data_IF_816969860487
#
_entry.id   IF_816969860487
#
_cell.length_a   1.000
_cell.length_b   1.000
_cell.length_c   1.000
_cell.angle_alpha   90.00
_cell.angle_beta   90.00
_cell.angle_gamma   90.00
#
_symmetry.space_group_name_H-M   'P 1'
#
loop_
_entity.id
_entity.type
_entity.pdbx_description
1 polymer ?
#
# COMPACT_ATOMS: atom_id res chain seq x y z
N UNK A 1 -31.26 26.73 -28.77
CA UNK A 1 -30.92 27.08 -27.47
C UNK A 1 -31.34 28.25 -26.80
N UNK A 2 -31.92 28.29 -25.69
CA UNK A 2 -32.45 29.15 -25.38
C UNK A 2 -31.25 29.43 -24.44
N UNK A 3 -31.23 31.15 -24.64
CA UNK A 3 -29.93 32.28 -24.00
C UNK A 3 -30.75 32.38 -22.85
N UNK A 4 -30.57 32.90 -21.45
CA UNK A 4 -31.35 33.57 -20.60
C UNK A 4 -30.17 34.88 -20.71
N UNK A 5 -30.90 35.90 -20.70
CA UNK A 5 -30.17 36.88 -20.68
C UNK A 5 -30.33 37.69 -19.34
N UNK A 6 -29.59 37.84 -18.33
CA UNK A 6 -29.65 38.46 -17.12
C UNK A 6 -28.96 39.44 -16.52
N UNK A 7 -29.82 40.57 -16.08
CA UNK A 7 -29.16 41.92 -15.70
C UNK A 7 -28.97 41.76 -14.57
N UNK A 8 -27.64 42.11 -14.08
CA UNK A 8 -27.64 42.47 -12.57
C UNK A 8 -28.35 43.00 -12.21
N UNK A 9 -28.96 43.20 -10.79
CA UNK A 9 -29.31 44.30 -10.74
C UNK A 9 -28.77 45.60 -9.90
N UNK A 10 -29.38 47.17 -10.40
CA UNK A 10 -28.65 48.15 -9.75
C UNK A 10 -27.91 47.95 -8.33
N UNK A 11 -27.25 48.82 -8.46
CA UNK A 11 -25.66 48.72 -7.28
C UNK A 11 -26.22 49.00 -5.87
N UNK A 12 -27.98 48.94 -5.26
CA UNK A 12 -28.41 49.08 -4.01
C UNK A 12 -29.19 47.76 -3.83
N UNK A 13 -29.19 46.67 -4.40
CA UNK A 13 -30.38 45.95 -4.40
C UNK A 13 -29.20 44.34 -4.11
N UNK A 14 -28.58 44.44 -5.23
CA UNK A 14 -27.59 42.62 -4.44
C UNK A 14 -26.68 43.87 -5.63
N UNK A 15 -24.65 42.93 -5.10
CA UNK A 15 -23.97 42.89 -5.95
C UNK A 15 -23.84 42.35 -7.12
N UNK A 16 -23.39 42.90 -8.12
CA UNK A 16 -22.94 41.73 -9.34
C UNK A 16 -22.22 40.06 -9.09
N UNK A 17 -21.58 40.34 -8.33
CA UNK A 17 -21.10 39.05 -7.41
C UNK A 17 -21.61 37.64 -6.83
N UNK A 18 -22.50 38.66 -6.36
CA UNK A 18 -23.81 37.65 -5.65
C UNK A 18 -24.47 37.25 -6.48
N UNK A 19 -25.22 37.76 -7.77
CA UNK A 19 -25.26 37.43 -8.46
C UNK A 19 -25.20 36.49 -9.60
N UNK A 20 -23.88 36.51 -9.77
CA UNK A 20 -23.20 35.50 -10.45
C UNK A 20 -22.88 34.40 -10.03
N UNK A 21 -22.83 34.73 -8.68
CA UNK A 21 -22.18 33.17 -7.94
C UNK A 21 -23.72 32.47 -7.67
N UNK A 22 -24.81 32.55 -8.12
CA UNK A 22 -26.11 31.98 -8.29
C UNK A 22 -26.17 30.82 -9.52
N UNK A 23 -26.01 31.96 -10.50
CA UNK A 23 -25.45 30.92 -11.67
C UNK A 23 -23.92 30.41 -12.12
N UNK A 24 -23.07 30.27 -11.99
CA UNK A 24 -21.78 30.16 -12.00
C UNK A 24 -21.61 28.52 -11.36
N UNK A 25 -22.36 27.55 -11.29
CA UNK A 25 -22.32 26.53 -10.76
C UNK A 25 -23.22 25.14 -11.40
N UNK A 26 -24.16 26.12 -12.36
CA UNK A 26 -25.29 25.77 -13.24
C UNK A 26 -25.00 25.80 -15.00
N UNK A 27 -25.01 27.27 -14.60
CA UNK A 27 -24.36 27.54 -16.36
C UNK A 27 -23.05 28.25 -16.54
N UNK A 28 -22.45 28.44 -17.70
CA UNK A 28 -21.51 28.49 -18.04
C UNK A 28 -21.39 30.50 -18.63
N UNK A 29 -21.37 30.82 -17.61
CA UNK A 29 -21.39 32.19 -18.11
C UNK A 29 -20.76 33.17 -19.02
N UNK A 30 -21.35 34.13 -19.69
CA UNK A 30 -20.13 34.64 -20.63
C UNK A 30 -20.83 36.20 -20.22
N UNK A 31 -19.60 36.52 -19.25
CA UNK A 31 -19.62 38.31 -18.49
C UNK A 31 -19.62 39.16 -19.66
N UNK A 32 -20.88 40.26 -19.80
CA UNK A 32 -20.50 41.62 -20.23
C UNK A 32 -20.73 42.40 -19.17
N UNK A 33 -19.94 44.12 -19.14
CA UNK A 33 -19.58 44.82 -18.26
C UNK A 33 -19.92 46.36 -19.00
N UNK A 34 -20.96 46.44 -19.07
CA UNK A 34 -21.23 48.09 -19.89
C UNK A 34 -20.94 49.31 -19.22
N UNK A 35 -20.22 50.13 -19.90
CA UNK A 35 -19.67 51.34 -18.95
C UNK A 35 -19.95 52.53 -20.08
N UNK A 36 -20.49 53.47 -19.16
CA UNK A 36 -20.72 54.95 -20.04
C UNK A 36 -19.99 55.76 -19.53
N UNK A 37 -19.07 55.73 -19.13
CA UNK A 37 -18.40 56.61 -18.57
C UNK A 37 -16.88 56.82 -19.29
N UNK A 38 -16.00 57.43 -19.38
CA UNK A 38 -14.49 57.14 -20.40
C UNK A 38 -13.59 56.63 -19.12
N UNK A 39 -14.03 56.74 -18.31
CA UNK A 39 -13.03 55.89 -16.74
C UNK A 39 -14.31 54.92 -16.04
N UNK A 40 -13.75 53.83 -15.36
CA UNK A 40 -14.02 53.40 -14.09
C UNK A 40 -14.34 54.32 -13.00
N UNK A 41 -15.70 54.43 -12.32
CA UNK A 41 -15.61 54.88 -10.95
C UNK A 41 -15.10 53.81 -9.63
N UNK A 42 -14.98 54.04 -8.63
CA UNK A 42 -14.82 53.68 -7.77
C UNK A 42 -15.08 52.53 -7.06
N UNK A 43 -16.43 52.48 -7.40
CA UNK A 43 -17.67 51.28 -7.42
C UNK A 43 -17.18 50.42 -8.28
N UNK A 44 -17.30 50.34 -9.47
CA UNK A 44 -16.72 49.58 -10.42
C UNK A 44 -15.45 49.03 -10.44
N UNK A 45 -14.52 49.95 -10.18
CA UNK A 45 -13.20 48.91 -9.55
C UNK A 45 -13.54 48.13 -8.45
N UNK A 46 -13.78 48.51 -7.56
CA UNK A 46 -14.40 47.39 -6.79
C UNK A 46 -14.99 46.18 -6.68
N UNK A 47 -16.51 46.33 -7.51
CA UNK A 47 -16.88 45.61 -7.77
C UNK A 47 -16.16 44.09 -9.10
N UNK A 48 -15.50 44.85 -10.19
CA UNK A 48 -14.60 44.09 -10.53
C UNK A 48 -12.97 43.37 -10.20
N UNK A 49 -12.66 44.09 -9.49
CA UNK A 49 -11.93 43.18 -8.36
C UNK A 49 -12.35 42.21 -7.25
N UNK A 50 -13.50 42.05 -7.04
CA UNK A 50 -14.32 41.55 -6.49
C UNK A 50 -14.91 40.19 -7.10
N UNK A 51 -15.28 40.22 -8.90
CA UNK A 51 -15.81 39.24 -9.28
C UNK A 51 -14.03 38.78 -9.91
N UNK A 52 -13.46 39.01 -10.23
CA UNK A 52 -12.21 38.97 -10.25
C UNK A 52 -11.42 37.75 -9.44
N UNK A 53 -11.78 37.49 -8.27
CA UNK A 53 -10.82 37.26 -7.30
C UNK A 53 -11.72 36.10 -7.36
N UNK A 54 -12.78 35.97 -7.07
CA UNK A 54 -13.82 35.41 -7.27
C UNK A 54 -13.92 33.78 -8.36
N UNK A 55 -14.13 34.29 -9.68
CA UNK A 55 -14.84 33.67 -10.80
C UNK A 55 -13.61 33.70 -11.49
N UNK A 56 -12.69 34.37 -11.48
CA UNK A 56 -11.15 34.54 -12.82
C UNK A 56 -11.81 34.47 -14.03
N UNK A 57 -12.88 35.25 -14.56
CA UNK A 57 -13.42 35.02 -15.42
C UNK A 57 -13.57 35.92 -16.36
N UNK A 58 -13.30 35.69 -18.08
CA UNK A 58 -13.74 36.48 -19.50
C UNK A 58 -13.96 37.79 -18.99
N UNK A 59 -14.34 38.54 -19.20
CA UNK A 59 -15.50 39.76 -19.00
C UNK A 59 -15.23 40.53 -20.73
N UNK A 60 -16.80 40.66 -21.07
CA UNK A 60 -16.44 41.23 -22.58
C UNK A 60 -16.79 43.26 -21.92
N UNK A 61 -15.99 43.80 -21.93
CA UNK A 61 -16.51 45.40 -21.44
C UNK A 61 -16.70 46.00 -22.98
N UNK A 62 -17.91 46.84 -22.75
CA UNK A 62 -18.55 47.56 -23.84
C UNK A 62 -18.45 49.01 -23.43
N UNK A 63 -17.77 49.59 -24.15
CA UNK A 63 -18.56 51.56 -23.52
C UNK A 63 -19.61 51.73 -24.25
N UNK A 64 -20.82 52.42 -23.43
CA UNK A 64 -21.81 52.91 -24.65
C UNK A 64 -21.90 54.79 -24.54
N UNK A 65 -21.15 55.08 -25.27
CA UNK A 65 -21.29 56.79 -25.24
C UNK A 65 -22.33 57.10 -25.27
N UNK A 66 -22.62 59.05 -23.99
CA UNK A 66 -24.06 59.30 -24.25
C UNK A 66 -23.75 60.10 -25.58
N UNK A 67 -25.42 59.70 -25.54
CA UNK A 67 -26.31 60.86 -27.05
C UNK A 67 -25.95 62.37 -27.23
N UNK A 68 -25.22 62.95 -26.11
CA UNK A 68 -25.17 64.49 -26.24
C UNK A 68 -23.65 65.27 -26.37
N UNK A 69 -22.83 64.26 -26.94
CA UNK A 69 -21.32 64.86 -27.23
C UNK A 69 -21.36 64.70 -28.81
N UNK A 70 -22.02 64.27 -29.65
CA UNK A 70 -21.97 64.55 -31.02
C UNK A 70 -22.01 65.73 -32.07
N UNK A 71 -22.56 67.24 -31.57
CA UNK A 71 -22.13 68.13 -31.77
C UNK A 71 -21.01 68.75 -31.42
N UNK A 72 -20.18 68.74 -32.67
CA UNK A 72 -18.74 69.41 -32.41
C UNK A 72 -17.31 68.39 -31.82
N UNK A 73 -16.67 67.60 -32.65
CA UNK A 73 -15.45 67.73 -33.49
C UNK A 73 -14.83 66.57 -34.35
N UNK A 74 -14.88 67.07 -35.22
CA UNK A 74 -13.83 65.95 -36.40
C UNK A 74 -12.41 66.27 -35.44
N UNK A 75 -12.45 64.88 -34.43
CA UNK A 75 -10.77 64.41 -34.48
C UNK A 75 -10.59 63.00 -34.96
N UNK A 76 -9.64 62.95 -35.25
CA UNK A 76 -9.21 61.46 -35.96
C UNK A 76 -8.62 61.12 -34.60
N UNK A 77 -8.87 59.81 -34.17
CA UNK A 77 -8.27 59.35 -32.90
C UNK A 77 -6.80 58.48 -32.98
N UNK A 78 -6.10 59.83 -31.78
CA UNK A 78 -4.82 59.41 -31.68
C UNK A 78 -4.72 58.30 -31.49
N UNK A 79 -3.80 57.69 -31.46
CA UNK A 79 -2.81 56.42 -30.94
C UNK A 79 -2.74 56.09 -29.15
N UNK A 80 -3.57 57.32 -28.49
CA UNK A 80 -2.69 57.47 -27.02
C UNK A 80 -3.99 56.65 -26.68
N UNK A 81 -3.40 55.68 -25.73
CA UNK A 81 -4.33 54.80 -24.71
C UNK A 81 -5.38 55.53 -23.88
N UNK A 82 -6.51 54.65 -24.22
CA UNK A 82 -8.00 55.69 -23.76
C UNK A 82 -7.48 55.07 -22.12
N UNK A 83 -7.78 56.37 -21.58
CA UNK A 83 -7.74 56.30 -19.99
C UNK A 83 -8.54 54.53 -19.35
N UNK A 84 -9.66 54.53 -19.45
CA UNK A 84 -10.16 53.33 -19.42
C UNK A 84 -9.45 51.73 -20.12
N UNK A 85 -8.84 51.60 -20.73
CA UNK A 85 -8.06 50.55 -20.98
C UNK A 85 -7.19 50.76 -20.19
N UNK A 86 -6.34 51.78 -19.38
CA UNK A 86 -5.16 51.58 -19.03
C UNK A 86 -5.66 51.20 -17.46
N UNK A 87 -7.38 51.63 -17.15
CA UNK A 87 -7.59 51.08 -15.48
C UNK A 87 -7.74 49.70 -15.52
N UNK A 88 -8.25 49.14 -17.05
CA UNK A 88 -8.72 47.80 -16.85
C UNK A 88 -7.46 46.87 -16.89
N UNK A 89 -6.50 47.50 -17.70
CA UNK A 89 -5.00 47.24 -17.60
C UNK A 89 -4.51 46.96 -16.12
N UNK A 90 -4.41 47.93 -15.47
CA UNK A 90 -4.32 48.00 -13.82
C UNK A 90 -4.48 46.89 -13.17
N UNK A 91 -6.31 46.65 -13.42
CA UNK A 91 -6.98 45.65 -12.67
C UNK A 91 -6.47 44.41 -13.39
N UNK A 92 -6.04 44.23 -14.18
CA UNK A 92 -5.08 43.22 -14.84
C UNK A 92 -6.63 42.09 -15.58
N UNK A 93 -7.30 42.42 -16.32
CA UNK A 93 -8.39 41.76 -16.95
C UNK A 93 -7.87 42.16 -18.46
N UNK A 94 -6.61 43.16 -19.12
CA UNK A 94 -6.18 43.08 -20.10
C UNK A 94 -5.16 42.43 -20.46
N UNK A 95 -4.37 41.82 -21.27
CA UNK A 95 -3.40 42.14 -21.46
C UNK A 95 -2.33 43.11 -22.54
N UNK A 96 -1.14 43.56 -21.93
CA UNK A 96 -0.62 44.64 -22.86
C UNK A 96 -0.91 44.85 -24.17
N UNK A 97 -0.96 43.75 -25.33
CA UNK A 97 -0.77 43.55 -26.50
C UNK A 97 0.21 43.18 -27.06
N UNK A 98 0.53 42.43 -27.64
CA UNK A 98 1.68 41.85 -28.69
C UNK A 98 0.63 42.61 -30.21
N UNK A 99 1.67 42.33 -31.15
CA UNK A 99 1.42 43.21 -32.06
C UNK A 99 0.31 42.77 -33.12
N UNK A 100 -0.87 42.51 -32.55
CA UNK A 100 -1.83 42.00 -33.70
C UNK A 100 -3.18 43.06 -33.02
N UNK A 101 -2.96 43.30 -31.49
CA UNK A 101 -4.63 44.18 -30.90
C UNK A 101 -5.76 42.98 -30.94
N UNK A 102 -5.11 42.00 -31.23
CA UNK A 102 -5.84 40.68 -31.11
C UNK A 102 -5.58 39.97 -29.82
N UNK A 103 -6.55 39.96 -28.36
CA UNK A 103 -6.24 39.21 -26.97
C UNK A 103 -5.91 37.70 -27.55
N UNK A 104 -5.29 36.84 -26.54
CA UNK A 104 -5.70 35.55 -26.13
C UNK A 104 -6.81 35.01 -26.47
N UNK A 105 -6.79 34.14 -26.99
CA UNK A 105 -8.81 33.07 -27.22
C UNK A 105 -8.87 33.17 -25.55
N UNK A 106 -10.18 34.06 -25.61
CA UNK A 106 -11.07 33.99 -24.01
C UNK A 106 -10.22 33.99 -22.85
N UNK A 107 -9.61 35.48 -23.37
CA UNK A 107 -9.23 36.62 -22.20
C UNK A 107 -10.33 37.76 -22.33
N UNK A 108 -10.12 38.40 -21.34
CA UNK A 108 -11.09 39.43 -21.38
C UNK A 108 -10.92 40.63 -22.48
N UNK A 109 -12.27 41.09 -23.00
CA UNK A 109 -11.99 42.41 -24.09
C UNK A 109 -12.76 43.86 -23.86
N UNK A 110 -11.97 44.76 -24.43
CA UNK A 110 -12.73 46.22 -24.67
C UNK A 110 -12.87 46.65 -25.72
N UNK A 111 -14.60 46.64 -26.09
CA UNK A 111 -15.08 47.01 -26.87
C UNK A 111 -15.32 48.74 -26.87
N UNK A 112 -14.58 50.02 -27.73
CA UNK A 112 -15.23 51.11 -27.38
C UNK A 112 -16.00 52.15 -27.82
N UNK A 113 -16.35 51.35 -29.01
CA UNK A 113 -17.39 51.67 -30.07
C UNK A 113 -18.44 50.62 -30.67
N UNK A 114 -19.76 51.10 -30.26
CA UNK A 114 -20.92 50.39 -30.05
C UNK A 114 -21.19 49.41 -31.53
N UNK A 115 -20.62 50.01 -32.71
CA UNK A 115 -20.87 48.94 -33.75
C UNK A 115 -19.84 47.77 -33.62
N UNK A 116 -18.81 47.48 -32.90
CA UNK A 116 -18.36 46.29 -32.78
C UNK A 116 -19.03 45.98 -31.71
N UNK A 117 -19.86 45.95 -30.94
CA UNK A 117 -20.90 44.93 -30.48
C UNK A 117 -21.03 43.48 -31.04
N UNK A 118 -20.82 43.29 -32.00
CA UNK A 118 -20.87 42.42 -33.23
C UNK A 118 -19.87 41.26 -32.51
N UNK A 119 -19.04 41.73 -32.15
CA UNK A 119 -17.58 40.96 -31.46
C UNK A 119 -18.30 40.15 -30.33
N UNK A 120 -19.26 40.74 -29.53
CA UNK A 120 -19.56 39.90 -28.37
C UNK A 120 -19.77 37.97 -28.81
N UNK A 121 -20.40 37.55 -29.96
CA UNK A 121 -20.58 36.46 -30.63
C UNK A 121 -19.34 36.08 -30.63
N UNK A 122 -18.42 36.61 -31.16
CA UNK A 122 -17.15 35.74 -31.13
C UNK A 122 -16.50 35.55 -29.77
N UNK A 123 -16.92 36.42 -29.06
CA UNK A 123 -16.19 36.45 -27.88
C UNK A 123 -16.92 35.59 -27.03
N UNK A 124 -18.03 35.31 -26.74
CA UNK A 124 -18.74 34.08 -26.74
C UNK A 124 -18.47 32.97 -26.85
N UNK A 125 -18.64 32.48 -28.25
CA UNK A 125 -17.40 31.72 -29.05
C UNK A 125 -16.44 30.90 -28.52
N UNK A 126 -15.47 32.15 -28.79
CA UNK A 126 -14.21 31.64 -28.27
C UNK A 126 -14.33 30.81 -26.55
N UNK A 127 -14.48 32.09 -25.46
CA UNK A 127 -14.60 32.11 -24.19
C UNK A 127 -15.29 30.13 -23.76
N UNK A 128 -16.79 29.67 -24.96
CA UNK A 128 -17.24 28.90 -24.29
C UNK A 128 -16.26 27.49 -25.05
N UNK A 129 -15.57 27.89 -26.82
CA UNK A 129 -14.52 26.49 -27.14
C UNK A 129 -13.62 26.50 -26.19
N UNK A 130 -13.01 27.48 -25.46
CA UNK A 130 -11.48 27.45 -24.44
C UNK A 130 -12.31 26.61 -23.39
N UNK A 131 -13.34 26.70 -23.06
CA UNK A 131 -13.27 25.98 -21.64
C UNK A 131 -13.64 24.34 -22.03
N UNK A 132 -14.69 24.32 -23.42
CA UNK A 132 -14.82 23.50 -23.73
C UNK A 132 -13.14 22.28 -23.82
N UNK A 133 -12.46 23.03 -24.41
CA UNK A 133 -11.44 22.53 -24.66
C UNK A 133 -10.48 22.10 -23.19
N UNK A 134 -10.56 22.79 -22.40
CA UNK A 134 -9.59 22.63 -21.02
C UNK A 134 -10.68 21.74 -20.86
N UNK A 135 -12.00 21.49 -20.17
CA UNK A 135 -12.46 20.37 -19.83
C UNK A 135 -12.52 18.99 -20.26
N UNK A 136 -12.34 18.98 -21.61
CA UNK A 136 -11.56 17.97 -22.51
C UNK A 136 -10.41 17.74 -22.26
N UNK A 137 -9.69 18.17 -22.36
CA UNK A 137 -8.03 17.61 -21.76
C UNK A 137 -8.05 17.47 -20.58
N UNK A 138 -8.60 17.98 -19.53
CA UNK A 138 -8.62 17.28 -18.55
C UNK A 138 -9.55 15.92 -17.93
N UNK A 139 -10.46 15.76 -18.09
CA UNK A 139 -11.23 14.27 -18.55
C UNK A 139 -10.16 13.30 -19.41
N UNK A 140 -9.89 13.69 -20.78
CA UNK A 140 -8.58 12.72 -21.28
C UNK A 140 -7.20 12.40 -20.29
N UNK A 141 -6.69 13.42 -19.42
CA UNK A 141 -5.69 13.09 -18.60
C UNK A 141 -6.23 11.88 -17.51
N UNK A 142 -7.27 12.46 -16.88
CA UNK A 142 -8.20 11.72 -15.62
C UNK A 142 -8.34 9.83 -16.75
N UNK A 143 -8.73 10.31 -17.66
CA UNK A 143 -9.64 8.78 -18.53
C UNK A 143 -8.14 8.04 -18.83
N UNK A 144 -6.89 8.80 -19.01
CA UNK A 144 -6.00 7.91 -19.06
C UNK A 144 -5.12 7.28 -18.03
N UNK A 145 -5.11 8.25 -17.27
CA UNK A 145 -4.55 7.35 -15.41
C UNK A 145 -5.44 6.57 -15.28
N UNK A 146 -6.78 6.34 -15.28
CA UNK A 146 -7.77 5.48 -14.84
C UNK A 146 -7.04 4.01 -15.61
N UNK A 147 -6.89 4.23 -16.79
CA UNK A 147 -6.62 2.93 -17.82
C UNK A 147 -5.60 2.93 -17.24
N UNK A 148 -4.23 3.36 -17.32
CA UNK A 148 -3.26 2.83 -16.71
C UNK A 148 -2.86 2.48 -15.27
N UNK A 149 -3.59 2.59 -14.83
CA UNK A 149 -4.17 1.90 -13.31
C UNK A 149 -4.84 0.34 -13.84
N UNK A 150 -5.86 0.34 -14.18
CA UNK A 150 -6.83 -0.99 -14.49
C UNK A 150 -5.74 -1.70 -15.37
N UNK A 151 -4.89 -1.51 -16.76
CA UNK A 151 -3.55 -2.06 -17.01
C UNK A 151 -2.99 -2.68 -16.42
N UNK A 152 -2.10 -1.63 -15.41
CA UNK A 152 -1.36 -2.40 -14.63
C UNK A 152 -1.37 -3.02 -13.82
N UNK A 153 -2.71 -3.05 -12.72
CA UNK A 153 -3.22 -3.93 -11.87
C UNK A 153 -3.89 -5.51 -12.46
N UNK A 154 -4.43 -5.20 -13.66
CA UNK A 154 -4.62 -6.63 -14.55
C UNK A 154 -3.47 -7.33 -15.10
N UNK A 155 -2.41 -6.61 -15.55
CA UNK A 155 -1.25 -7.43 -15.17
C UNK A 155 -0.54 -8.06 -14.14
N UNK A 156 -0.38 -7.32 -12.92
CA UNK A 156 0.12 -7.84 -11.60
C UNK A 156 -1.16 -9.01 -11.49
N UNK A 157 -1.96 -8.66 -11.28
CA UNK A 157 -3.39 -9.85 -11.11
C UNK A 157 -3.01 -11.22 -11.80
N UNK A 158 -2.68 -11.14 -13.00
CA UNK A 158 -2.17 -12.01 -14.42
C UNK A 158 -0.71 -12.89 -13.93
N UNK A 159 0.15 -11.99 -13.55
CA UNK A 159 1.35 -12.47 -12.91
C UNK A 159 0.79 -13.06 -11.46
N UNK A 160 0.65 -12.60 -10.38
CA UNK A 160 -0.12 -13.39 -9.12
C UNK A 160 -0.69 -14.20 -9.64
N UNK A 161 -1.71 -14.83 -10.71
CA UNK A 161 -2.27 -16.05 -10.78
C UNK A 161 -1.27 -17.24 -11.32
N UNK A 162 -0.39 -17.14 -12.12
CA UNK A 162 0.57 -17.94 -12.37
C UNK A 162 1.94 -18.36 -11.41
N UNK A 163 2.21 -17.20 -10.78
CA UNK A 163 3.36 -17.49 -9.64
C UNK A 163 3.02 -17.74 -8.43
N UNK A 164 2.21 -17.57 -7.86
CA UNK A 164 1.29 -18.12 -6.59
C UNK A 164 0.97 -19.26 -6.30
N UNK A 165 0.78 -20.08 -7.63
CA UNK A 165 0.03 -21.56 -7.40
C UNK A 165 1.93 -22.27 -7.43
N UNK A 166 2.47 -21.99 -8.33
CA UNK A 166 4.17 -22.03 -7.77
C UNK A 166 4.93 -22.38 -6.70
N UNK A 167 4.71 -21.12 -6.00
CA UNK A 167 5.28 -20.77 -4.95
C UNK A 167 4.70 -21.58 -3.83
N UNK A 168 3.57 -21.96 -3.88
CA UNK A 168 2.66 -22.91 -2.90
C UNK A 168 2.86 -24.23 -3.24
N UNK A 169 3.20 -24.67 -4.40
CA UNK A 169 3.71 -26.14 -4.75
C UNK A 169 5.48 -25.99 -4.33
N UNK A 170 6.04 -25.33 -4.68
CA UNK A 170 7.15 -25.43 -3.59
C UNK A 170 7.36 -25.65 -2.11
N UNK A 171 6.55 -24.68 -1.54
CA UNK A 171 6.45 -24.51 -0.30
C UNK A 171 5.84 -26.01 0.60
N UNK A 172 4.91 -26.16 -0.27
CA UNK A 172 4.42 -27.80 0.11
C UNK A 172 5.33 -28.99 -0.04
N UNK A 173 6.43 -28.65 -1.06
CA UNK A 173 7.02 -29.74 -1.40
C UNK A 173 8.08 -29.73 -0.43
N UNK A 174 8.76 -28.21 0.34
CA UNK A 174 9.77 -28.51 1.38
C UNK A 174 8.93 -28.16 2.87
N UNK A 175 8.16 -28.33 2.75
CA UNK A 175 6.86 -28.95 3.94
C UNK A 175 7.41 -30.41 4.08
N UNK A 176 6.96 -30.86 2.91
CA UNK A 176 7.27 -32.66 2.93
C UNK A 176 8.36 -33.33 3.41
N UNK A 177 9.32 -32.35 2.38
CA UNK A 177 11.01 -33.08 3.02
C UNK A 177 11.26 -32.73 3.99
N UNK A 178 10.98 -31.78 4.61
CA UNK A 178 11.08 -31.28 6.26
C UNK A 178 10.26 -32.46 7.03
N UNK A 179 9.34 -33.04 6.42
CA UNK A 179 8.59 -33.89 7.67
C UNK A 179 8.78 -35.29 7.53
N UNK A 180 9.42 -35.78 6.34
CA UNK A 180 10.15 -36.94 6.29
C UNK A 180 11.61 -36.94 6.77
N UNK A 181 12.27 -36.02 6.81
CA UNK A 181 13.48 -35.96 7.22
C UNK A 181 13.11 -35.52 9.15
N UNK A 182 12.21 -34.84 9.42
CA UNK A 182 12.11 -34.87 11.34
C UNK A 182 11.25 -36.09 11.30
N UNK A 183 10.50 -36.86 10.65
CA UNK A 183 10.06 -38.35 11.01
C UNK A 183 11.51 -39.79 11.40
N UNK A 184 12.32 -39.64 10.38
CA UNK A 184 13.08 -40.14 10.07
C UNK A 184 14.39 -39.87 11.26
N UNK A 185 14.20 -38.85 11.45
CA UNK A 185 15.01 -38.27 12.85
C UNK A 185 14.32 -39.25 13.78
N UNK A 186 12.82 -39.37 14.13
CA UNK A 186 12.68 -39.96 15.30
C UNK A 186 12.38 -41.26 15.39
N UNK A 187 11.56 -41.73 14.50
CA UNK A 187 12.00 -42.98 13.94
C UNK A 187 13.40 -43.59 14.72
N UNK A 188 14.53 -43.03 13.89
CA UNK A 188 15.47 -43.72 14.70
C UNK A 188 15.97 -43.37 16.04
N UNK A 189 15.89 -42.23 16.64
CA UNK A 189 15.59 -41.91 17.95
C UNK A 189 15.22 -42.80 18.86
N UNK A 190 13.35 -43.22 18.66
CA UNK A 190 12.98 -44.35 19.46
C UNK A 190 13.80 -45.96 18.97
N UNK A 191 14.41 -46.24 18.01
CA UNK A 191 15.20 -47.59 17.83
C UNK A 191 16.10 -47.68 18.58
N UNK A 192 16.85 -46.42 18.54
CA UNK A 192 17.88 -46.32 19.41
C UNK A 192 17.86 -46.11 21.24
N UNK A 193 16.65 -45.62 21.52
CA UNK A 193 15.73 -45.20 22.90
C UNK A 193 15.70 -46.38 23.66
N UNK A 194 14.80 -47.56 22.42
CA UNK A 194 14.73 -49.07 22.94
C UNK A 194 16.03 -49.46 23.45
N UNK A 195 16.86 -49.91 21.90
CA UNK A 195 17.96 -50.45 22.33
C UNK A 195 18.60 -50.17 23.80
N UNK A 196 19.13 -48.82 24.02
CA UNK A 196 19.66 -48.31 25.59
C UNK A 196 18.48 -48.41 26.25
N UNK A 197 17.61 -48.99 26.57
CA UNK A 197 16.96 -49.65 27.35
C UNK A 197 17.11 -50.60 27.97
N UNK A 198 16.89 -51.87 26.78
CA UNK A 198 17.64 -53.18 27.23
C UNK A 198 19.06 -53.09 27.22
N UNK A 199 19.80 -52.42 26.57
CA UNK A 199 21.08 -52.51 27.14
C UNK A 199 21.52 -52.12 29.02
N UNK A 200 20.64 -51.28 29.23
CA UNK A 200 20.87 -50.85 30.66
C UNK A 200 20.30 -51.89 31.11
N UNK A 201 19.04 -52.57 31.11
CA UNK A 201 18.48 -53.76 31.84
C UNK A 201 19.80 -54.83 31.70
N UNK A 202 19.73 -55.17 30.60
CA UNK A 202 21.32 -56.14 30.76
C UNK A 202 22.34 -56.07 31.64
N UNK A 203 22.75 -54.66 31.82
CA UNK A 203 24.16 -54.54 32.10
C UNK A 203 24.18 -54.45 34.00
N UNK A 204 22.76 -53.89 34.34
CA UNK A 204 22.69 -53.54 36.12
C UNK A 204 22.18 -54.56 36.61
N UNK A 205 22.07 -55.69 35.12
CA UNK A 205 21.76 -57.36 36.07
C UNK A 205 22.23 -57.89 36.98
N UNK A 206 23.82 -57.84 36.83
CA UNK A 206 24.51 -58.39 37.87
C UNK A 206 24.69 -57.49 38.98
N UNK A 207 24.93 -56.41 39.37
CA UNK A 207 24.71 -55.34 40.22
C UNK A 207 23.73 -55.46 40.65
N UNK A 208 22.41 -55.83 40.47
CA UNK A 208 20.93 -55.74 40.91
C UNK A 208 21.11 -57.04 42.22
N UNK A 209 21.54 -57.98 41.77
CA UNK A 209 21.84 -59.70 42.07
C UNK A 209 22.54 -59.22 43.71
N UNK A 210 23.83 -58.57 43.19
CA UNK A 210 24.58 -58.55 44.17
C UNK A 210 24.10 -57.28 45.64
N UNK A 211 23.38 -56.33 44.84
CA UNK A 211 22.91 -54.97 45.83
C UNK A 211 21.23 -56.43 46.50
N UNK A 212 20.44 -57.26 45.96
CA UNK A 212 19.77 -57.84 46.60
C UNK A 212 20.25 -58.86 47.45
N UNK A 213 21.16 -59.49 46.97
CA UNK A 213 22.05 -60.46 47.84
C UNK A 213 22.47 -59.83 49.55
N UNK A 214 23.16 -58.64 49.29
CA UNK A 214 23.81 -57.99 50.33
C UNK A 214 22.23 -56.99 51.17
N UNK A 215 21.12 -56.97 51.10
CA UNK A 215 20.20 -56.44 51.22
C UNK A 215 19.86 -56.70 53.06
N UNK A 216 19.96 -56.08 53.29
CA UNK A 216 19.49 -56.30 55.14
C UNK A 216 17.88 -55.48 55.11
N UNK A 217 17.17 -56.42 55.35
CA UNK A 217 15.30 -56.66 55.18
C UNK A 217 15.12 -55.83 56.23
N UNK A 218 14.42 -55.11 56.46
CA UNK A 218 13.91 -54.34 57.62
C UNK A 218 12.52 -54.98 58.01
N UNK A 219 12.35 -54.81 59.31
CA UNK A 219 10.80 -55.07 60.30
C UNK A 219 10.87 -56.77 60.07
N UNK A 220 12.08 -57.38 59.45
CA UNK A 220 12.26 -58.67 59.62
C UNK A 220 13.31 -59.76 60.25
N UNK A 221 12.95 -60.30 61.57
CA UNK A 221 13.76 -60.92 62.40
C UNK A 221 14.13 -61.93 61.60
N UNK A 222 15.78 -62.46 60.91
CA UNK A 222 16.41 -63.98 60.40
C UNK A 222 17.12 -64.89 61.50
N UNK A 223 16.32 -65.77 61.87
CA UNK A 223 16.56 -66.75 63.06
C UNK A 223 17.65 -67.55 62.53
N UNK A 224 18.72 -67.14 63.16
CA UNK A 224 20.48 -67.74 62.66
C UNK A 224 20.23 -69.18 62.94
N UNK A 225 18.93 -69.64 63.85
CA UNK A 225 18.77 -71.55 64.18
C UNK A 225 18.39 -72.42 63.36
N UNK A 226 17.96 -71.92 61.67
CA UNK A 226 17.41 -72.20 60.27
C UNK A 226 15.86 -72.46 60.40
N UNK A 227 15.02 -71.58 61.32
CA UNK A 227 13.59 -72.13 62.29
C UNK A 227 12.96 -71.49 60.58
N UNK A 228 11.99 -72.36 60.44
CA UNK A 228 11.28 -71.54 59.17
C UNK A 228 10.57 -69.94 59.44
N UNK A 229 10.77 -69.28 58.43
CA UNK A 229 10.44 -67.74 58.25
C UNK A 229 9.09 -67.84 58.28
N UNK A 230 8.03 -66.86 58.62
CA UNK A 230 7.03 -66.57 58.38
C UNK A 230 6.38 -66.27 56.95
N UNK A 231 5.10 -66.69 56.67
CA UNK A 231 4.67 -66.66 54.79
C UNK A 231 4.31 -65.03 54.68
N UNK A 232 4.33 -64.34 55.53
CA UNK A 232 4.34 -62.78 55.76
C UNK A 232 5.65 -62.01 55.91
N UNK A 233 6.48 -62.63 56.07
CA UNK A 233 8.34 -62.16 55.95
C UNK A 233 8.23 -62.57 54.70
N UNK A 234 8.45 -63.50 54.14
CA UNK A 234 9.00 -63.86 53.36
C UNK A 234 8.02 -62.89 52.10
N UNK A 235 6.63 -63.00 52.13
CA UNK A 235 6.27 -61.93 51.27
C UNK A 235 6.91 -60.33 51.27
N UNK A 236 7.20 -59.89 52.74
CA UNK A 236 7.52 -58.47 52.62
C UNK A 236 8.93 -58.37 52.32
N UNK A 237 9.81 -59.80 52.56
CA UNK A 237 11.03 -59.55 51.64
C UNK A 237 11.01 -59.42 49.95
N UNK A 238 10.14 -60.11 49.46
CA UNK A 238 9.65 -59.99 47.98
C UNK A 238 9.76 -58.14 47.52
N UNK A 239 8.95 -58.19 48.30
CA UNK A 239 8.58 -56.46 48.12
C UNK A 239 9.83 -55.78 48.15
N UNK A 240 10.58 -55.84 49.28
CA UNK A 240 11.54 -55.09 49.35
C UNK A 240 12.13 -55.02 48.60
N UNK A 241 12.61 -56.10 48.20
CA UNK A 241 13.52 -56.51 47.08
C UNK A 241 12.74 -56.38 45.66
N UNK A 242 11.71 -56.14 45.24
CA UNK A 242 11.36 -55.72 43.98
C UNK A 242 11.43 -53.89 44.28
N UNK A 243 10.68 -53.01 45.25
CA UNK A 243 11.19 -51.82 45.15
C UNK A 243 12.67 -51.56 45.12
N UNK A 244 13.21 -52.15 45.61
CA UNK A 244 14.90 -52.01 45.41
C UNK A 244 15.56 -51.90 44.13
N UNK A 245 14.88 -52.35 43.08
CA UNK A 245 15.00 -53.34 41.52
C UNK A 245 14.36 -52.51 41.15
N UNK A 246 13.00 -52.20 41.04
CA UNK A 246 12.23 -51.22 40.34
C UNK A 246 13.05 -49.76 40.59
N UNK A 247 13.15 -49.17 41.81
CA UNK A 247 13.52 -47.84 42.18
C UNK A 247 15.22 -47.89 41.29
N UNK A 248 16.13 -49.10 41.24
CA UNK A 248 17.55 -48.68 40.80
C UNK A 248 17.12 -48.67 38.89
N UNK A 249 16.38 -49.65 38.81
CA UNK A 249 16.21 -49.64 37.40
C UNK A 249 15.63 -48.33 36.67
N UNK A 250 14.47 -47.86 36.99
CA UNK A 250 13.88 -46.53 36.67
C UNK A 250 15.03 -45.94 37.41
N UNK A 251 15.43 -45.61 37.80
CA UNK A 251 16.25 -44.09 37.94
C UNK A 251 17.48 -43.96 36.69
N UNK A 252 18.22 -45.55 36.49
CA UNK A 252 19.27 -45.77 35.77
C UNK A 252 18.59 -45.19 34.25
N UNK A 253 17.35 -46.03 33.96
CA UNK A 253 16.33 -45.83 32.67
C UNK A 253 16.18 -44.42 32.64
N UNK A 254 15.61 -43.79 33.19
CA UNK A 254 15.33 -42.51 33.56
C UNK A 254 16.32 -40.99 33.24
N UNK A 255 17.42 -41.33 33.86
CA UNK A 255 18.39 -40.79 33.66
C UNK A 255 18.90 -40.70 32.20
N UNK A 256 18.82 -41.81 31.69
CA UNK A 256 19.91 -42.13 30.22
C UNK A 256 18.11 -41.29 28.82
N UNK A 257 16.96 -41.45 29.32
CA UNK A 257 16.19 -40.98 28.58
C UNK A 257 16.34 -39.57 28.42
N UNK A 258 16.25 -39.23 29.81
CA UNK A 258 16.35 -37.47 29.79
C UNK A 258 17.15 -36.67 28.69
N UNK A 259 18.67 -37.57 28.53
CA UNK A 259 19.39 -36.91 27.57
C UNK A 259 19.01 -37.24 26.10
N UNK A 260 18.53 -38.52 25.90
CA UNK A 260 18.34 -38.85 24.38
C UNK A 260 17.01 -38.10 24.15
N UNK A 261 15.71 -37.48 25.26
CA UNK A 261 14.76 -36.63 24.32
C UNK A 261 15.42 -35.40 24.78
N UNK A 262 16.49 -35.03 25.11
CA UNK A 262 16.91 -33.41 25.09
C UNK A 262 17.54 -33.56 23.49
N UNK A 263 18.59 -34.29 23.46
CA UNK A 263 19.06 -34.59 21.96
C UNK A 263 18.12 -34.27 21.02
N UNK A 264 17.22 -35.31 21.12
CA UNK A 264 15.81 -35.10 20.27
C UNK A 264 15.37 -33.89 19.63
N UNK A 265 15.21 -33.17 20.87
CA UNK A 265 14.39 -32.40 20.66
C UNK A 265 15.47 -31.12 20.06
N UNK A 266 16.76 -30.72 20.44
CA UNK A 266 17.66 -30.04 19.95
C UNK A 266 17.98 -30.06 18.35
N UNK A 267 17.95 -32.02 18.30
CA UNK A 267 18.30 -32.09 16.74
C UNK A 267 16.78 -31.86 15.83
N UNK A 268 15.50 -32.11 16.11
CA UNK A 268 13.93 -31.41 15.86
C UNK A 268 14.16 -29.54 15.50
N UNK A 269 14.73 -28.84 16.55
CA UNK A 269 14.62 -27.50 16.06
C UNK A 269 16.12 -27.24 15.78
N UNK A 270 17.13 -27.32 15.87
CA UNK A 270 18.04 -27.25 14.80
C UNK A 270 17.75 -27.57 12.88
N UNK A 271 16.74 -28.64 12.96
CA UNK A 271 16.62 -28.70 11.85
C UNK A 271 15.05 -27.90 11.19
N UNK A 272 14.38 -27.54 12.23
CA UNK A 272 13.63 -26.66 11.83
C UNK A 272 14.24 -25.59 11.36
N UNK A 273 15.09 -25.18 12.20
CA UNK A 273 15.61 -23.53 12.14
C UNK A 273 16.45 -23.71 10.75
N UNK A 274 17.01 -24.64 10.39
CA UNK A 274 17.85 -24.56 9.26
C UNK A 274 16.74 -23.95 7.98
N UNK A 275 15.64 -25.21 8.04
CA UNK A 275 14.95 -25.12 7.24
C UNK A 275 14.32 -23.82 6.59
N UNK A 276 14.00 -23.06 8.05
CA UNK A 276 13.29 -21.79 7.87
C UNK A 276 14.11 -20.83 7.13
N UNK A 277 15.78 -20.53 7.72
CA UNK A 277 16.36 -19.62 7.57
C UNK A 277 16.67 -20.26 5.28
N UNK A 278 16.86 -21.35 5.46
CA UNK A 278 16.94 -21.63 3.70
C UNK A 278 16.07 -21.08 2.80
N UNK A 279 15.04 -21.31 3.70
CA UNK A 279 13.46 -20.44 2.97
C UNK A 279 13.38 -19.07 3.08
N UNK A 280 13.80 -18.58 3.89
CA UNK A 280 14.02 -16.77 4.24
C UNK A 280 15.23 -16.58 2.75
N UNK A 281 16.14 -17.38 3.24
CA UNK A 281 17.14 -16.81 1.52
C UNK A 281 16.87 -16.67 0.25
N UNK A 282 16.39 -18.45 -0.03
CA UNK A 282 15.56 -18.62 -0.77
C UNK A 282 14.64 -17.24 -1.65
N UNK A 283 13.84 -16.71 -0.92
CA UNK A 283 12.67 -15.34 -0.79
C UNK A 283 13.50 -14.76 -0.82
N UNK A 284 14.79 -13.98 -0.40
CA UNK A 284 15.03 -12.66 -0.56
C UNK A 284 15.49 -12.80 -2.46
N UNK A 285 16.31 -13.82 -2.92
CA UNK A 285 16.58 -13.81 -3.90
C UNK A 285 15.42 -14.19 -4.98
N UNK A 286 14.46 -14.11 -5.03
CA UNK A 286 13.32 -14.26 -5.85
C UNK A 286 12.58 -13.10 -6.15
N UNK A 287 12.52 -12.13 -4.65
CA UNK A 287 11.65 -10.72 -5.03
C UNK A 287 12.22 -9.52 -6.02
N UNK A 288 13.27 -9.55 -5.76
CA UNK A 288 13.64 -8.61 -7.24
C UNK A 288 14.41 -9.60 -8.62
N UNK A 289 13.43 -9.54 -9.61
CA UNK A 289 13.88 -9.27 -10.52
C UNK A 289 14.28 -7.63 -11.25
N UNK A 290 15.55 -7.32 -10.84
CA UNK A 290 16.20 -6.39 -11.11
C UNK A 290 15.55 -6.15 -12.50
N UNK A 291 14.75 -5.22 -12.63
CA UNK A 291 14.36 -4.19 -13.88
C UNK A 291 16.08 -3.46 -14.63
N UNK A 292 16.64 -4.83 -15.07
CA UNK A 292 17.92 -4.17 -15.66
C UNK A 292 18.44 -5.28 -16.77
N UNK A 293 18.12 -5.18 -18.00
CA UNK A 293 18.88 -5.98 -19.08
C UNK A 293 19.29 -7.45 -19.16
N UNK A 294 18.68 -8.28 -19.88
CA UNK A 294 19.08 -9.51 -20.33
C UNK A 294 20.21 -9.67 -20.63
N UNK A 295 20.73 -10.81 -19.74
CA UNK A 295 21.54 -11.84 -20.38
C UNK A 295 21.63 -13.28 -19.80
N UNK A 296 20.84 -14.10 -21.34
CA UNK A 296 20.93 -15.12 -21.02
C UNK A 296 21.88 -16.14 -19.98
N UNK A 297 21.53 -16.70 -18.85
CA UNK A 297 22.39 -18.00 -18.86
C UNK A 297 21.54 -19.05 -18.14
N UNK A 298 21.17 -20.23 -18.66
CA UNK A 298 21.20 -21.24 -18.99
C UNK A 298 22.02 -22.19 -17.33
N UNK A 299 21.26 -22.74 -16.59
CA UNK A 299 21.56 -23.00 -15.52
C UNK A 299 20.87 -23.88 -14.61
N UNK A 300 20.35 -25.22 -15.29
CA UNK A 300 19.91 -26.48 -14.33
C UNK A 300 20.30 -26.17 -12.76
N UNK A 301 20.35 -25.94 -11.84
CA UNK A 301 20.83 -26.31 -10.17
C UNK A 301 20.36 -27.62 -10.09
N UNK A 302 20.83 -28.46 -10.76
CA UNK A 302 20.92 -30.03 -9.71
C UNK A 302 21.47 -29.58 -8.77
N UNK A 303 20.78 -29.57 -7.41
CA UNK A 303 21.10 -29.72 -5.91
C UNK A 303 22.09 -31.06 -5.98
N UNK A 304 23.33 -31.54 -6.15
CA UNK A 304 23.83 -32.58 -5.94
C UNK A 304 23.90 -32.80 -4.83
N UNK A 305 23.76 -34.30 -4.97
CA UNK A 305 23.81 -35.34 -3.89
C UNK A 305 24.94 -35.39 -3.09
N UNK A 306 25.46 -34.40 -2.46
CA UNK A 306 27.11 -34.40 -1.81
C UNK A 306 26.95 -34.14 -0.53
N UNK A 307 26.09 -34.11 0.41
CA UNK A 307 26.18 -33.55 1.68
C UNK A 307 26.10 -34.75 2.76
N UNK A 308 26.32 -36.15 2.35
CA UNK A 308 25.87 -37.21 3.03
C UNK A 308 27.15 -38.44 3.45
N UNK A 309 28.41 -37.51 3.52
CA UNK A 309 29.73 -38.16 3.82
C UNK A 309 30.33 -37.25 4.68
N UNK A 310 29.53 -37.56 5.59
CA UNK A 310 30.40 -37.26 7.27
C UNK A 310 29.32 -37.08 8.53
N UNK A 311 28.99 -38.28 8.75
CA UNK A 311 28.43 -38.99 10.15
C UNK A 311 28.59 -40.57 10.48
#
# INVERSE_FOLDING_TARGET
>A
QEVDIVVAPCQGFQSAEATLAEFVNQVLPVVTFAISEPQLSPSDQAELREIKEKFSLPIFFLRIPEPSSELNSPQAPTKDRSPLRQQLLDLQFLSPSGPCGCGAPGSSVLVEQLEKLRLLSAFARQVLQQHLVELATRLSEIHGRCLNIFINQAFDMQRDLQITPKRLQYTRSKESELFESLMGIANRKQEEMKEMIVDTLGSMKEELLEDAASMEFRDIIIPESGEPVSSRDIKRCIQQIQELIISRLNQAVASKLISSVDYLRESFVGTLERCLKSLEESWEGSVHPSRGLEKSRDGSVHITSNYLKQV
#
